data_IF_144464155158
#
_entry.id   IF_144464155158
#
_cell.length_a   1.000
_cell.length_b   1.000
_cell.length_c   1.000
_cell.angle_alpha   90.00
_cell.angle_beta   90.00
_cell.angle_gamma   90.00
#
_symmetry.space_group_name_H-M   'P 1'
#
loop_
_entity.id
_entity.type
_entity.pdbx_description
1 polymer ?
#
# COMPACT_ATOMS: atom_id res chain seq x y z
N UNK A 1 15.38 -8.79 -5.98
CA UNK A 1 14.02 -8.25 -6.54
C UNK A 1 13.77 -8.30 -4.82
N UNK A 2 12.88 -7.56 -4.40
CA UNK A 2 12.19 -7.98 -2.98
C UNK A 2 10.75 -8.75 -3.96
N UNK A 3 10.88 -10.02 -3.10
CA UNK A 3 9.86 -10.99 -3.49
C UNK A 3 9.61 -11.67 -2.60
N UNK A 4 8.04 -12.28 -2.31
CA UNK A 4 7.49 -12.41 -0.99
C UNK A 4 7.30 -14.38 -1.66
N UNK A 5 8.05 -15.16 -0.98
CA UNK A 5 8.02 -16.20 -0.98
C UNK A 5 6.75 -17.13 -1.12
N UNK A 6 6.60 -18.39 -2.57
CA UNK A 6 6.08 -18.90 -2.71
C UNK A 6 5.11 -19.31 -1.56
N UNK A 7 3.82 -19.62 -1.51
CA UNK A 7 3.42 -20.12 -0.75
C UNK A 7 2.99 -19.17 0.95
N UNK A 8 3.81 -18.30 0.64
CA UNK A 8 3.05 -17.18 1.67
C UNK A 8 1.89 -16.98 2.33
N UNK A 9 1.59 -16.66 3.53
CA UNK A 9 0.38 -15.97 3.71
C UNK A 9 0.27 -14.76 3.61
N UNK A 10 -0.59 -14.03 2.52
CA UNK A 10 -0.75 -12.50 2.44
C UNK A 10 -1.75 -11.84 2.64
N UNK A 11 -2.15 -11.08 3.20
CA UNK A 11 -3.26 -9.96 3.22
C UNK A 11 -3.30 -9.26 2.40
N UNK A 12 -4.47 -8.98 1.45
CA UNK A 12 -3.74 -7.48 0.55
C UNK A 12 -5.28 -6.81 1.57
N UNK A 13 -4.32 -5.37 1.27
CA UNK A 13 -5.23 -4.00 1.33
C UNK A 13 -5.96 -3.92 0.18
N UNK A 14 -7.32 -4.21 -0.23
CA UNK A 14 -8.23 -3.59 -1.17
C UNK A 14 -8.17 -2.21 -1.57
N UNK A 15 -8.74 -1.34 -0.20
CA UNK A 15 -8.52 0.05 -0.65
C UNK A 15 -8.51 0.58 0.64
N UNK A 16 -7.91 1.67 1.20
CA UNK A 16 -7.80 2.26 2.08
C UNK A 16 -7.72 3.70 1.62
N UNK A 17 -8.81 4.68 2.10
CA UNK A 17 -9.17 6.06 2.06
C UNK A 17 -9.26 6.75 3.01
N UNK A 18 -8.97 8.00 2.93
CA UNK A 18 -8.95 9.11 4.13
C UNK A 18 -9.51 10.37 3.29
N UNK A 19 -10.71 10.56 3.76
CA UNK A 19 -11.43 11.73 3.14
C UNK A 19 -10.79 12.69 3.96
N UNK A 20 -11.09 13.79 2.40
CA UNK A 20 -10.03 15.24 2.12
C UNK A 20 -9.67 15.78 3.60
N UNK A 21 -10.89 16.13 4.55
CA UNK A 21 -10.93 16.96 5.63
C UNK A 21 -9.90 16.12 6.40
N UNK A 22 -9.72 14.95 6.73
CA UNK A 22 -8.85 14.19 7.50
C UNK A 22 -7.57 13.48 7.20
N UNK A 23 -7.00 14.22 5.81
CA UNK A 23 -5.94 13.83 5.28
C UNK A 23 -4.68 15.08 6.09
N UNK A 24 -3.39 14.48 6.15
CA UNK A 24 -2.68 14.97 6.77
C UNK A 24 -2.92 15.07 8.21
N UNK A 25 -3.23 14.40 8.76
CA UNK A 25 -3.72 14.53 10.50
C UNK A 25 -3.45 12.94 11.25
N UNK A 26 -2.18 12.36 10.33
CA UNK A 26 -2.18 10.78 10.97
C UNK A 26 -3.05 9.74 11.21
N UNK A 27 -3.98 10.15 10.66
CA UNK A 27 -5.49 9.02 10.19
C UNK A 27 -5.21 7.88 9.40
N UNK A 28 -4.34 8.13 8.06
CA UNK A 28 -3.84 6.77 7.38
C UNK A 28 -3.13 5.98 7.96
N UNK A 29 -2.12 6.84 8.79
CA UNK A 29 -0.91 5.78 9.62
C UNK A 29 -2.43 4.95 10.54
N UNK A 30 -2.62 5.53 11.30
CA UNK A 30 -3.64 4.61 12.36
C UNK A 30 -4.73 3.50 11.74
N UNK A 31 -4.90 3.88 10.58
CA UNK A 31 -5.78 3.19 10.00
C UNK A 31 -5.16 1.66 9.73
N UNK A 32 -3.69 1.94 8.98
CA UNK A 32 -2.73 1.13 8.56
C UNK A 32 -2.05 0.10 9.69
N UNK A 33 -1.80 1.24 10.56
CA UNK A 33 -1.25 0.40 12.21
C UNK A 33 -2.26 -0.42 12.84
N UNK A 34 -3.54 -0.21 12.84
CA UNK A 34 -4.65 -0.89 13.60
C UNK A 34 -4.94 -2.05 12.66
N UNK A 35 -5.32 -2.10 11.05
CA UNK A 35 -5.11 -3.10 10.57
C UNK A 35 -4.23 -4.09 10.56
N UNK A 36 -2.79 -3.37 10.20
CA UNK A 36 -1.85 -4.87 10.60
C UNK A 36 -1.93 -5.75 11.84
N UNK A 37 -2.18 -4.94 13.21
CA UNK A 37 -2.43 -5.86 14.27
C UNK A 37 -3.41 -6.80 14.49
N UNK A 38 -4.68 -6.01 13.86
CA UNK A 38 -6.05 -7.52 13.15
C UNK A 38 -5.09 -8.46 12.61
N UNK A 39 -4.41 -8.15 11.51
CA UNK A 39 -4.19 -9.48 10.73
C UNK A 39 -2.47 -10.22 11.26
N UNK A 40 -2.08 -9.20 12.13
CA UNK A 40 -0.72 -10.29 12.32
C UNK A 40 -0.40 -11.82 12.65
N UNK A 41 -1.59 -12.62 13.33
CA UNK A 41 -1.31 -13.80 13.36
C UNK A 41 -1.88 -14.28 12.73
N UNK A 42 -2.43 -13.79 11.16
CA UNK A 42 -3.34 -14.19 10.30
C UNK A 42 -2.27 -14.47 8.90
N UNK A 43 -1.26 -13.56 8.57
CA UNK A 43 -0.69 -13.24 7.56
C UNK A 43 0.73 -13.06 7.72
N UNK A 44 1.46 -13.01 6.88
CA UNK A 44 2.99 -13.01 6.60
C UNK A 44 3.38 -11.77 6.32
N UNK A 45 2.77 -11.57 5.29
CA UNK A 45 3.10 -10.40 4.41
C UNK A 45 1.50 -9.39 4.04
N UNK A 46 1.99 -8.45 4.28
CA UNK A 46 0.36 -7.31 3.93
C UNK A 46 1.12 -6.65 2.38
N UNK A 47 -0.26 -6.75 1.69
CA UNK A 47 0.32 -6.39 0.14
C UNK A 47 -0.49 -5.33 -0.17
N UNK A 48 -0.57 -3.93 -0.84
CA UNK A 48 -1.30 -2.92 -1.78
C UNK A 48 -0.94 -2.75 -3.05
N UNK A 49 -2.16 -2.71 -3.68
CA UNK A 49 -1.98 -2.24 -4.73
C UNK A 49 -2.91 -1.02 -5.20
N UNK A 50 -2.51 0.35 -5.50
CA UNK A 50 -3.58 1.70 -6.10
C UNK A 50 -3.20 2.06 -6.74
N UNK A 51 -4.09 2.60 -7.73
CA UNK A 51 -4.15 3.68 -8.87
C UNK A 51 -4.44 4.91 -8.51
N UNK A 52 -2.85 5.68 -8.94
CA UNK A 52 -3.13 7.16 -8.44
C UNK A 52 -2.42 7.66 -9.66
N UNK A 53 -2.57 9.07 -10.15
CA UNK A 53 -1.91 10.07 -10.67
C UNK A 53 -0.82 10.80 -10.34
N UNK A 54 -0.94 10.52 -8.61
CA UNK A 54 -0.25 11.26 -7.51
C UNK A 54 0.71 10.12 -6.95
N UNK A 55 1.32 9.58 -7.98
CA UNK A 55 2.13 8.75 -7.07
C UNK A 55 3.37 8.25 -6.33
N UNK A 56 3.78 9.70 -6.21
CA UNK A 56 4.93 10.40 -5.57
C UNK A 56 4.74 10.40 -4.22
N UNK A 57 3.47 11.02 -3.62
CA UNK A 57 3.14 11.31 -2.38
C UNK A 57 2.74 9.81 -2.29
N UNK A 58 2.22 8.97 -2.84
CA UNK A 58 1.43 7.35 -2.13
C UNK A 58 2.67 6.84 -1.57
N UNK A 59 3.93 6.88 -2.95
CA UNK A 59 5.02 5.82 -2.55
C UNK A 59 5.55 6.29 -1.20
N UNK A 60 5.43 7.77 -1.06
CA UNK A 60 6.01 8.33 0.20
C UNK A 60 5.56 7.74 1.59
N UNK A 61 4.23 8.03 1.14
CA UNK A 61 3.28 7.66 2.60
C UNK A 61 3.56 5.77 2.82
N UNK A 62 3.40 4.93 2.06
CA UNK A 62 3.70 4.11 2.18
C UNK A 62 5.28 2.81 2.34
N UNK A 63 5.96 3.82 1.38
CA UNK A 63 7.26 3.36 1.74
C UNK A 63 7.67 3.72 2.95
N UNK A 64 8.25 5.54 2.82
CA UNK A 64 9.34 6.38 3.88
C UNK A 64 8.62 6.05 5.36
N UNK A 65 6.86 6.49 5.47
CA UNK A 65 6.20 6.68 6.38
C UNK A 65 5.34 5.35 7.08
N UNK A 66 5.50 4.77 6.29
CA UNK A 66 5.03 2.93 6.54
C UNK A 66 6.05 1.85 6.43
N UNK A 67 7.17 1.99 6.05
CA UNK A 67 8.33 0.99 5.82
C UNK A 67 7.89 0.24 5.25
N UNK A 68 6.85 0.10 4.22
CA UNK A 68 6.55 -0.64 3.01
C UNK A 68 7.50 -0.84 2.17
N UNK A 69 7.84 -2.30 1.44
CA UNK A 69 8.80 -2.45 0.60
C UNK A 69 8.03 -2.26 -1.18
N UNK A 70 8.20 -1.46 -2.04
CA UNK A 70 8.26 -1.37 -3.16
C UNK A 70 8.21 -2.66 -4.00
N UNK A 71 6.89 -3.19 -4.43
CA UNK A 71 7.52 -4.48 -5.25
C UNK A 71 7.24 -4.52 -6.83
N UNK A 72 5.99 -3.78 -7.38
CA UNK A 72 6.27 -2.94 -8.69
C UNK A 72 5.39 -2.22 -8.71
N UNK A 73 5.52 -1.28 -10.07
CA UNK A 73 4.76 -0.61 -11.36
C UNK A 73 4.00 -0.88 -12.27
N UNK A 74 2.99 -0.65 -12.27
CA UNK A 74 2.59 -1.12 -13.79
C UNK A 74 2.55 0.44 -14.63
N UNK A 75 2.75 0.66 -15.55
CA UNK A 75 3.18 1.42 -16.71
C UNK A 75 2.42 1.33 -17.62
N UNK A 76 1.57 2.04 -18.61
CA UNK A 76 0.93 2.35 -19.68
C UNK A 76 1.08 3.01 -20.84
N UNK A 77 1.79 2.51 -22.37
CA UNK A 77 1.80 3.45 -23.07
C UNK A 77 0.66 3.41 -24.21
N UNK A 78 0.73 4.98 -24.75
CA UNK A 78 -0.49 4.49 -26.13
C UNK A 78 0.46 4.28 -27.64
N UNK A 79 -0.09 3.13 -27.60
CA UNK A 79 0.77 2.69 -29.24
C UNK A 79 0.45 3.63 -30.23
N UNK A 80 -0.79 4.03 -30.76
CA UNK A 80 -1.59 4.87 -31.87
C UNK A 80 -2.36 5.52 -31.25
N UNK A 81 -2.26 6.88 -31.30
CA UNK A 81 -2.74 8.31 -31.56
C UNK A 81 -4.28 8.53 -32.15
#
# INVERSE_FOLDING_TARGET
>A
MATIPNNSRTFEIEEMYVTKTYRSKGVGQKLFRTLKKFVREKAEYLTLSTATKNYQRVLHFYIEELGMTFWYARLFKKIHQ
#
